data_IF_488925006294
#
_entry.id   IF_488925006294
#
_cell.length_a   1.000
_cell.length_b   1.000
_cell.length_c   1.000
_cell.angle_alpha   90.00
_cell.angle_beta   90.00
_cell.angle_gamma   90.00
#
_symmetry.space_group_name_H-M   'P 1'
#
loop_
_entity.id
_entity.type
_entity.pdbx_description
1 polymer ?
#
# COMPACT_ATOMS: atom_id res chain seq x y z
N UNK A 1 13.60 -25.08 -57.71
CA UNK A 1 12.51 -25.46 -56.68
C UNK A 1 13.03 -24.42 -55.36
N UNK A 2 13.58 -23.22 -55.41
CA UNK A 2 14.08 -21.95 -54.46
C UNK A 2 12.32 -21.30 -54.20
N UNK A 3 12.08 -20.94 -55.85
CA UNK A 3 10.55 -20.20 -55.25
C UNK A 3 9.75 -20.57 -54.75
N UNK A 4 9.56 -21.63 -54.53
CA UNK A 4 8.38 -22.81 -53.94
C UNK A 4 8.90 -22.40 -52.08
N UNK A 5 10.23 -22.92 -51.79
CA UNK A 5 10.38 -22.50 -50.00
C UNK A 5 10.24 -20.93 -49.71
N UNK A 6 10.61 -20.18 -50.96
CA UNK A 6 10.52 -18.60 -50.78
C UNK A 6 9.22 -18.28 -50.75
N UNK A 7 8.35 -18.75 -51.41
CA UNK A 7 6.57 -18.76 -51.08
C UNK A 7 6.28 -19.18 -49.95
N UNK A 8 6.63 -20.47 -49.75
CA UNK A 8 5.95 -20.99 -48.07
C UNK A 8 6.68 -19.93 -46.89
N UNK A 9 7.67 -19.69 -46.98
CA UNK A 9 8.59 -19.11 -45.76
C UNK A 9 7.78 -17.58 -46.04
N UNK A 10 7.11 -16.58 -46.86
CA UNK A 10 6.61 -15.92 -46.81
C UNK A 10 4.95 -15.92 -46.27
N UNK A 11 4.31 -16.59 -46.97
CA UNK A 11 3.21 -17.26 -46.38
C UNK A 11 3.10 -17.86 -44.64
N UNK A 12 4.11 -18.88 -44.09
CA UNK A 12 4.13 -18.97 -42.74
C UNK A 12 4.60 -17.80 -41.90
N UNK A 13 5.37 -16.59 -42.44
CA UNK A 13 5.57 -15.31 -41.86
C UNK A 13 4.14 -14.82 -41.76
N UNK A 14 3.49 -14.58 -42.69
CA UNK A 14 2.62 -13.71 -43.17
C UNK A 14 1.34 -14.09 -41.91
N UNK A 15 1.31 -15.31 -41.96
CA UNK A 15 0.13 -16.15 -41.22
C UNK A 15 0.80 -15.92 -39.25
N UNK A 16 2.45 -16.15 -38.99
CA UNK A 16 2.40 -15.85 -37.79
C UNK A 16 2.51 -14.06 -37.44
N UNK A 17 2.55 -13.34 -38.17
CA UNK A 17 1.94 -12.33 -37.95
C UNK A 17 0.47 -12.23 -37.82
N UNK A 18 -0.48 -12.44 -38.49
CA UNK A 18 -1.62 -12.64 -38.28
C UNK A 18 -2.26 -12.99 -37.24
N UNK A 19 -1.52 -14.36 -36.73
CA UNK A 19 -2.14 -14.84 -35.36
C UNK A 19 -1.34 -13.98 -34.49
N UNK A 20 -0.45 -13.23 -34.43
CA UNK A 20 0.60 -12.88 -32.80
C UNK A 20 -0.73 -11.52 -33.04
N UNK A 21 -1.18 -10.77 -34.06
CA UNK A 21 -1.92 -9.42 -34.40
C UNK A 21 -3.22 -9.63 -33.32
N UNK A 22 -3.41 -10.66 -33.85
CA UNK A 22 -5.23 -11.60 -33.16
C UNK A 22 -4.82 -11.65 -31.71
N UNK A 23 -4.23 -12.23 -30.96
CA UNK A 23 -4.00 -12.92 -30.18
C UNK A 23 -3.33 -11.39 -29.44
N UNK A 24 -2.89 -10.43 -29.82
CA UNK A 24 -2.78 -8.82 -29.14
C UNK A 24 -4.22 -8.74 -28.92
N UNK A 25 -5.05 -8.47 -30.05
CA UNK A 25 -6.06 -8.03 -29.73
C UNK A 25 -6.84 -8.47 -29.06
N UNK A 26 -6.96 -9.94 -28.93
CA UNK A 26 -7.51 -10.46 -27.81
C UNK A 26 -7.53 -10.41 -26.37
N UNK A 27 -6.53 -10.27 -25.99
CA UNK A 27 -5.68 -9.98 -24.86
C UNK A 27 -6.05 -8.28 -24.46
N UNK A 28 -6.23 -7.45 -25.75
CA UNK A 28 -6.73 -6.08 -25.19
C UNK A 28 -7.96 -6.05 -24.96
N UNK A 29 -8.64 -6.70 -25.31
CA UNK A 29 -10.29 -6.92 -25.59
C UNK A 29 -10.53 -7.39 -24.25
N UNK A 30 -9.82 -8.46 -23.78
CA UNK A 30 -10.11 -8.49 -21.96
C UNK A 30 -9.10 -7.91 -21.12
N UNK A 31 -8.66 -7.52 -21.31
CA UNK A 31 -8.28 -6.23 -20.15
C UNK A 31 -9.32 -4.94 -19.90
N UNK A 32 -10.22 -4.36 -21.32
CA UNK A 32 -10.44 -3.42 -21.41
C UNK A 32 -12.17 -3.95 -20.58
N UNK A 33 -12.48 -5.42 -20.86
CA UNK A 33 -13.65 -6.10 -20.34
C UNK A 33 -13.26 -6.06 -18.69
N UNK A 34 -12.30 -6.06 -18.52
CA UNK A 34 -11.95 -6.16 -16.80
C UNK A 34 -12.02 -5.05 -16.31
N UNK A 35 -11.18 -3.89 -17.37
CA UNK A 35 -11.43 -2.57 -16.91
C UNK A 35 -13.29 -2.22 -16.56
N UNK A 36 -14.01 -2.52 -17.36
CA UNK A 36 -15.31 -2.07 -17.61
C UNK A 36 -15.97 -2.68 -15.84
N UNK A 37 -15.87 -4.43 -15.73
CA UNK A 37 -16.29 -4.27 -14.49
C UNK A 37 -16.28 -3.96 -13.01
N UNK A 38 -14.52 -3.54 -13.24
CA UNK A 38 -13.62 -2.92 -11.92
C UNK A 38 -14.37 -1.16 -12.20
N UNK A 39 -15.19 -0.86 -12.86
CA UNK A 39 -15.47 0.49 -13.04
C UNK A 39 -16.74 0.50 -12.58
N UNK A 40 -17.68 -0.58 -13.17
CA UNK A 40 -19.35 -0.88 -12.93
C UNK A 40 -19.19 -1.23 -11.11
N UNK A 41 -17.94 -1.99 -10.56
CA UNK A 41 -18.14 -2.24 -9.19
C UNK A 41 -18.01 -0.61 -7.99
N UNK A 42 -16.98 0.23 -9.16
CA UNK A 42 -16.70 1.30 -8.36
C UNK A 42 -17.90 2.43 -8.29
N UNK A 43 -18.38 2.26 -9.71
CA UNK A 43 -19.70 2.70 -9.68
C UNK A 43 -21.00 2.68 -8.00
N UNK A 44 -20.82 1.15 -8.21
CA UNK A 44 -22.36 0.33 -7.51
C UNK A 44 -21.55 1.06 -5.91
N UNK A 45 -20.33 0.54 -5.97
CA UNK A 45 -20.40 1.48 -4.43
C UNK A 45 -20.17 2.74 -4.12
N UNK A 46 -19.94 3.40 -4.87
CA UNK A 46 -20.11 4.61 -4.66
C UNK A 46 -21.82 5.06 -4.53
N UNK A 47 -22.33 3.91 -5.28
CA UNK A 47 -24.06 4.83 -5.12
C UNK A 47 -24.63 3.76 -3.84
N UNK A 48 -23.89 2.80 -2.84
CA UNK A 48 -24.26 2.43 -1.94
C UNK A 48 -23.26 3.19 -0.61
N UNK A 49 -22.31 3.92 -1.19
CA UNK A 49 -22.26 5.00 -0.06
C UNK A 49 -23.11 6.73 -0.20
N UNK A 50 -23.11 6.87 -1.09
CA UNK A 50 -24.76 7.74 -1.29
C UNK A 50 -25.90 7.18 -0.41
N UNK A 51 -25.99 5.81 -0.24
CA UNK A 51 -27.16 5.79 0.10
C UNK A 51 -27.14 5.62 1.78
N UNK A 52 -25.82 5.14 2.53
CA UNK A 52 -25.53 5.19 3.78
C UNK A 52 -25.47 6.65 4.31
N UNK A 53 -25.19 7.85 3.21
CA UNK A 53 -25.01 9.15 3.94
C UNK A 53 -26.26 9.62 3.70
N UNK A 54 -27.26 9.32 2.84
CA UNK A 54 -29.07 9.45 2.91
C UNK A 54 -29.78 9.16 4.28
N UNK A 55 -29.19 7.94 4.91
CA UNK A 55 -29.88 7.70 6.01
C UNK A 55 -28.88 7.11 6.71
N UNK A 56 -28.56 7.67 7.42
CA UNK A 56 -27.49 7.58 9.00
C UNK A 56 -27.90 6.81 9.79
N UNK A 57 -27.28 6.02 10.45
CA UNK A 57 -28.02 4.82 11.22
C UNK A 57 -28.14 5.65 12.64
N UNK A 58 -29.59 5.65 13.25
CA UNK A 58 -30.24 6.09 14.60
C UNK A 58 -29.30 5.35 15.24
N UNK A 59 -28.39 6.04 16.41
CA UNK A 59 -28.03 5.23 17.23
C UNK A 59 -28.54 5.34 18.20
N UNK A 60 -29.67 4.30 18.98
CA UNK A 60 -30.23 4.25 20.28
C UNK A 60 -28.92 4.18 20.99
N UNK A 61 -28.33 5.03 21.21
CA UNK A 61 -27.21 5.25 22.50
C UNK A 61 -27.63 5.95 24.24
N UNK A 62 -28.92 5.19 24.65
CA UNK A 62 -28.63 6.24 25.80
C UNK A 62 -27.69 6.24 26.74
N UNK A 63 -26.79 7.44 26.87
CA UNK A 63 -26.13 7.10 27.75
C UNK A 63 -26.47 8.20 28.36
N UNK A 64 -26.96 8.37 30.09
CA UNK A 64 -27.41 8.72 31.21
C UNK A 64 -25.66 9.47 31.63
N UNK A 65 -26.14 10.75 31.29
CA UNK A 65 -25.86 11.97 32.66
C UNK A 65 -24.28 11.51 32.57
N UNK A 66 -22.91 12.55 32.74
CA UNK A 66 -21.65 13.11 33.05
C UNK A 66 -20.53 13.54 32.99
N UNK A 67 -20.49 15.14 32.20
CA UNK A 67 -19.43 15.29 31.69
C UNK A 67 -18.19 14.52 31.55
N UNK A 68 -18.02 14.63 30.04
CA UNK A 68 -16.65 15.13 29.55
C UNK A 68 -16.27 16.42 28.61
N UNK A 69 -15.66 17.28 28.76
CA UNK A 69 -15.84 18.42 28.01
C UNK A 69 -14.97 18.44 26.53
N UNK A 70 -16.01 18.11 25.57
CA UNK A 70 -15.80 18.23 23.94
C UNK A 70 -14.79 19.09 23.28
N UNK A 71 -13.71 18.54 23.16
CA UNK A 71 -13.05 19.57 22.38
C UNK A 71 -12.77 18.69 21.30
N UNK A 72 -13.68 19.57 20.49
CA UNK A 72 -14.08 19.12 18.87
C UNK A 72 -13.04 19.68 18.15
N UNK A 73 -12.11 18.44 17.67
CA UNK A 73 -11.53 18.51 16.50
C UNK A 73 -11.36 17.30 15.53
N UNK A 74 -12.62 16.92 15.20
CA UNK A 74 -12.89 16.37 14.40
C UNK A 74 -12.72 16.73 12.64
N UNK A 75 -11.53 16.92 12.20
CA UNK A 75 -11.30 16.93 11.16
C UNK A 75 -11.89 16.01 10.11
N UNK A 76 -12.49 15.26 10.03
CA UNK A 76 -12.68 14.38 8.91
C UNK A 76 -12.02 14.49 7.65
N UNK A 77 -11.16 13.97 7.60
CA UNK A 77 -10.08 13.82 6.37
C UNK A 77 -11.04 12.37 5.54
N UNK A 78 -11.62 13.09 4.33
CA UNK A 78 -12.49 12.00 3.14
C UNK A 78 -12.27 12.84 1.67
N UNK A 79 -11.23 11.77 1.02
CA UNK A 79 -10.80 12.28 -0.08
C UNK A 79 -9.60 12.11 -0.46
N UNK A 80 -9.04 11.43 -1.49
CA UNK A 80 -7.61 11.15 -1.65
C UNK A 80 -6.13 11.72 -1.69
N UNK A 81 -5.55 11.40 -0.77
CA UNK A 81 -4.08 11.90 -0.07
C UNK A 81 -3.60 12.14 -0.93
N UNK A 82 -3.65 13.59 -1.29
CA UNK A 82 -2.35 14.16 -2.58
C UNK A 82 -1.19 14.59 -1.03
N UNK A 83 -0.28 13.78 -0.80
CA UNK A 83 1.00 14.73 0.34
C UNK A 83 1.25 15.61 -0.32
N UNK A 84 0.72 16.30 -0.27
CA UNK A 84 1.54 18.00 -0.33
C UNK A 84 2.43 18.02 0.85
N UNK A 85 3.27 17.90 0.71
CA UNK A 85 4.39 17.69 1.61
C UNK A 85 4.67 19.75 2.15
N UNK A 86 4.50 20.39 1.18
CA UNK A 86 4.95 22.33 1.54
C UNK A 86 4.27 22.80 2.29
N UNK A 87 3.86 22.59 3.02
CA UNK A 87 2.97 23.93 4.50
C UNK A 87 2.65 23.19 5.30
N UNK A 88 1.95 22.09 5.57
CA UNK A 88 1.58 21.24 6.60
C UNK A 88 2.13 21.08 7.91
N UNK A 89 1.90 21.85 9.07
CA UNK A 89 2.47 21.52 10.44
C UNK A 89 2.29 20.03 10.33
N UNK A 90 3.29 18.79 10.16
CA UNK A 90 3.30 17.45 10.05
C UNK A 90 3.28 16.90 11.48
N UNK A 91 1.40 16.51 11.80
CA UNK A 91 1.40 15.81 13.12
C UNK A 91 1.52 14.43 13.59
N UNK A 92 2.93 14.16 14.45
CA UNK A 92 2.71 12.83 14.19
C UNK A 92 1.81 11.83 14.66
N UNK A 93 1.02 12.39 15.18
CA UNK A 93 -0.55 11.44 15.46
C UNK A 93 -1.42 11.15 14.62
N UNK A 94 -1.62 11.94 13.16
CA UNK A 94 -2.28 11.70 12.41
C UNK A 94 -1.13 10.68 11.54
N UNK A 95 0.09 11.15 11.36
CA UNK A 95 0.77 9.89 10.46
C UNK A 95 0.44 8.61 11.21
N UNK A 96 0.90 8.33 12.40
CA UNK A 96 0.26 7.51 13.08
C UNK A 96 -0.35 6.59 12.90
N UNK A 97 -1.23 7.20 13.34
CA UNK A 97 -3.05 6.75 12.56
C UNK A 97 -3.31 6.56 11.44
N UNK A 98 -3.07 7.10 10.60
CA UNK A 98 -2.43 6.89 9.00
C UNK A 98 -1.73 5.24 8.40
N UNK A 99 -1.13 5.49 9.03
CA UNK A 99 -0.09 4.35 8.91
C UNK A 99 -0.36 2.93 9.49
N UNK A 100 -1.27 3.44 10.73
CA UNK A 100 -1.85 2.07 11.82
C UNK A 100 -3.21 1.56 10.73
N UNK A 101 -3.82 2.82 10.25
CA UNK A 101 -5.32 2.18 8.68
C UNK A 101 -4.79 1.49 7.80
N UNK A 102 -3.40 1.94 7.30
CA UNK A 102 -2.94 0.92 6.38
C UNK A 102 -2.49 -0.15 6.31
N UNK A 103 -2.07 -0.34 7.69
CA UNK A 103 -1.71 -2.00 8.26
C UNK A 103 -2.44 -2.80 8.22
N UNK A 104 -3.64 -2.09 9.05
CA UNK A 104 -5.47 -2.48 9.05
C UNK A 104 -5.51 -3.58 7.91
N UNK A 105 -5.12 -2.62 7.07
CA UNK A 105 -6.19 -2.72 5.42
C UNK A 105 -5.62 -4.50 5.28
N UNK A 106 -4.20 -4.73 5.47
CA UNK A 106 -3.32 -5.89 4.76
C UNK A 106 -4.23 -7.08 5.31
N UNK A 107 -3.80 -7.64 4.35
CA UNK A 107 -4.69 -9.21 4.54
C UNK A 107 -4.05 -9.90 5.63
N UNK A 108 -4.45 -10.89 6.55
CA UNK A 108 -3.78 -11.42 7.71
C UNK A 108 -3.66 -13.21 7.07
N UNK A 109 -3.34 -13.25 6.25
CA UNK A 109 -2.66 -14.49 5.18
C UNK A 109 -0.99 -14.95 6.19
N UNK A 110 -1.94 -15.63 7.39
CA UNK A 110 0.41 -15.98 7.53
C UNK A 110 -0.02 -17.75 7.02
N UNK A 111 1.07 -18.07 6.59
CA UNK A 111 1.76 -19.14 6.76
C UNK A 111 1.83 -20.13 7.66
N UNK A 112 1.90 -20.86 8.53
CA UNK A 112 1.81 -21.83 9.57
C UNK A 112 3.54 -21.27 10.07
N UNK A 113 3.51 -20.61 11.16
CA UNK A 113 5.34 -20.99 11.87
C UNK A 113 6.00 -19.23 11.02
N UNK A 114 5.00 -18.58 10.55
CA UNK A 114 5.99 -17.38 9.62
C UNK A 114 4.97 -15.57 9.84
N UNK A 115 5.22 -14.95 10.98
CA UNK A 115 4.83 -13.69 10.79
C UNK A 115 4.07 -13.29 9.85
N UNK A 116 2.54 -12.76 9.90
CA UNK A 116 2.09 -11.93 9.23
C UNK A 116 2.73 -10.54 8.53
N UNK A 117 3.02 -10.10 6.98
CA UNK A 117 3.50 -8.75 6.41
C UNK A 117 2.95 -7.39 7.76
N UNK A 118 1.56 -7.73 8.66
CA UNK A 118 0.40 -6.94 8.86
C UNK A 118 1.20 -6.87 10.29
N UNK A 119 1.84 -8.20 10.90
CA UNK A 119 2.44 -8.50 11.82
C UNK A 119 3.72 -6.76 11.95
N UNK A 120 4.45 -7.72 11.18
CA UNK A 120 6.23 -7.55 11.03
C UNK A 120 6.36 -5.13 10.78
N UNK A 121 4.84 -5.05 10.13
CA UNK A 121 4.63 -3.60 10.03
C UNK A 121 4.38 -2.84 11.48
N UNK A 122 3.36 -3.94 11.90
CA UNK A 122 3.05 -3.51 13.34
C UNK A 122 3.99 -2.94 13.95
N UNK A 123 5.21 -3.79 13.76
CA UNK A 123 5.80 -4.17 15.32
C UNK A 123 6.69 -2.81 14.58
N UNK A 124 7.06 -2.47 13.73
CA UNK A 124 7.88 -1.83 12.99
C UNK A 124 7.91 -0.44 13.41
N UNK A 125 6.22 0.05 13.00
CA UNK A 125 5.67 1.28 13.63
C UNK A 125 5.82 1.63 15.58
N UNK A 126 5.60 0.50 16.01
CA UNK A 126 5.43 0.54 17.51
C UNK A 126 7.00 0.32 18.00
N UNK A 127 8.41 -0.11 17.33
CA UNK A 127 9.28 0.41 17.19
C UNK A 127 9.65 1.91 16.62
N UNK A 128 9.34 2.74 15.57
CA UNK A 128 9.76 4.10 15.78
C UNK A 128 9.24 4.76 16.74
N UNK A 129 7.31 4.48 17.15
CA UNK A 129 6.97 5.45 18.19
C UNK A 129 7.30 5.41 19.64
N UNK A 130 7.83 4.04 20.14
CA UNK A 130 8.46 3.95 21.12
C UNK A 130 9.94 4.48 21.44
N UNK A 131 10.57 4.72 20.29
CA UNK A 131 12.31 5.13 20.06
C UNK A 131 12.55 6.09 20.77
N UNK A 132 13.41 6.48 21.93
CA UNK A 132 13.44 7.39 22.31
C UNK A 132 15.12 8.22 21.88
N UNK A 133 15.47 7.63 21.07
CA UNK A 133 16.72 8.33 20.05
C UNK A 133 16.06 9.25 18.92
N UNK A 134 15.42 8.72 18.11
CA UNK A 134 14.14 9.46 17.42
C UNK A 134 13.86 10.72 17.60
N UNK A 135 14.17 12.11 16.72
CA UNK A 135 13.56 13.01 17.10
C UNK A 135 12.01 12.84 16.21
N UNK A 136 11.29 13.93 16.55
CA UNK A 136 9.92 13.65 16.06
C UNK A 136 9.45 13.88 14.92
N UNK A 137 10.38 14.75 14.16
CA UNK A 137 10.48 15.00 12.54
C UNK A 137 11.19 13.69 12.07
N UNK A 138 12.22 12.89 12.67
CA UNK A 138 12.74 11.58 12.09
C UNK A 138 11.37 10.27 12.29
N UNK A 139 10.80 10.39 13.60
CA UNK A 139 9.97 9.52 13.84
C UNK A 139 8.73 9.62 12.34
N UNK A 140 8.47 11.11 11.85
CA UNK A 140 7.34 11.36 11.13
C UNK A 140 7.75 11.00 9.68
N UNK A 141 9.04 10.95 9.27
CA UNK A 141 9.81 10.46 8.29
C UNK A 141 9.83 8.90 8.60
N UNK A 142 10.19 8.62 9.47
CA UNK A 142 9.99 7.11 9.42
C UNK A 142 8.60 6.67 9.24
N UNK A 143 7.47 6.82 10.13
CA UNK A 143 6.63 6.50 10.14
C UNK A 143 5.66 6.26 8.78
N UNK A 144 6.29 7.66 7.61
CA UNK A 144 5.48 7.92 6.72
C UNK A 144 5.89 6.77 5.59
N UNK A 145 7.31 6.23 5.85
CA UNK A 145 7.95 5.14 4.83
C UNK A 145 7.11 4.01 5.30
N UNK A 146 7.17 3.89 6.89
CA UNK A 146 6.35 2.23 6.75
C UNK A 146 5.08 2.19 6.06
N UNK A 147 4.33 3.66 6.27
CA UNK A 147 2.96 3.66 5.24
C UNK A 147 2.83 3.56 3.69
N UNK A 148 4.35 3.74 3.45
CA UNK A 148 4.93 3.42 1.99
C UNK A 148 4.89 2.08 1.65
N UNK A 149 5.28 0.99 2.71
CA UNK A 149 5.46 -0.30 2.66
C UNK A 149 4.05 -0.68 2.50
N UNK A 150 3.46 -0.41 3.40
CA UNK A 150 2.36 -0.73 3.97
C UNK A 150 1.00 -0.87 1.92
N UNK A 151 1.38 0.77 1.39
CA UNK A 151 0.64 0.77 0.59
C UNK A 151 0.97 -0.28 -0.66
N UNK A 152 2.41 -0.52 -0.75
CA UNK A 152 3.21 -1.25 -1.66
C UNK A 152 2.27 -2.91 -1.28
N UNK A 153 2.55 -3.14 -0.05
CA UNK A 153 2.08 -4.54 0.39
C UNK A 153 0.51 -4.73 -0.15
N UNK A 154 -0.17 -3.99 -0.86
CA UNK A 154 -1.59 -4.53 -1.49
C UNK A 154 -1.16 -4.76 -2.58
N UNK A 155 -0.25 -4.95 -3.36
CA UNK A 155 0.14 -5.59 -4.98
C UNK A 155 1.90 -5.71 -4.76
N UNK A 156 2.54 -6.85 -3.63
CA UNK A 156 3.67 -7.21 -3.41
C UNK A 156 4.32 -7.98 -4.89
N UNK A 157 3.91 -7.94 -5.75
CA UNK A 157 4.40 -8.60 -6.50
C UNK A 157 4.65 -8.01 -8.20
N UNK A 158 3.70 -6.72 -7.96
CA UNK A 158 4.03 -5.73 -9.24
C UNK A 158 5.06 -4.91 -8.95
N UNK A 159 5.73 -4.82 -10.06
CA UNK A 159 7.34 -4.46 -9.93
C UNK A 159 7.26 -2.85 -9.30
N UNK A 160 6.63 -2.00 -9.93
CA UNK A 160 6.31 -0.57 -8.97
C UNK A 160 6.49 -0.63 -8.24
N UNK A 161 5.34 -1.57 -7.07
CA UNK A 161 5.00 -1.62 -5.36
C UNK A 161 6.76 -1.92 -4.83
N UNK A 162 7.16 -3.45 -5.59
CA UNK A 162 8.58 -3.42 -5.34
C UNK A 162 9.46 -2.49 -5.52
N UNK A 163 9.70 -1.32 -6.31
CA UNK A 163 10.34 -0.39 -6.37
C UNK A 163 9.80 0.76 -4.93
N UNK A 164 8.60 0.59 -5.27
CA UNK A 164 8.02 1.61 -3.82
C UNK A 164 8.47 0.82 -2.61
N UNK A 165 8.11 -0.09 -2.07
CA UNK A 165 9.22 -1.02 -1.14
C UNK A 165 10.28 -1.15 -0.74
N UNK A 166 11.20 -0.64 -2.31
CA UNK A 166 12.93 -0.64 -1.64
C UNK A 166 13.03 0.41 -1.21
N UNK A 167 12.54 1.44 -1.94
CA UNK A 167 13.02 2.83 -1.63
C UNK A 167 12.71 3.26 -0.34
N UNK A 168 10.95 2.78 0.57
CA UNK A 168 10.93 3.21 1.70
C UNK A 168 11.84 2.42 2.64
N UNK A 169 12.24 1.03 2.42
CA UNK A 169 13.36 0.34 3.05
C UNK A 169 14.61 0.47 3.37
N UNK A 170 15.07 1.45 1.64
CA UNK A 170 16.00 2.16 2.15
C UNK A 170 16.19 3.49 3.13
N UNK A 171 15.30 3.74 2.53
CA UNK A 171 15.28 5.53 3.72
C UNK A 171 15.42 5.04 5.11
N UNK A 172 14.09 4.02 5.32
CA UNK A 172 14.61 3.48 6.98
C UNK A 172 15.65 3.30 7.22
N UNK A 173 16.57 2.65 6.72
CA UNK A 173 17.75 2.14 6.97
C UNK A 173 19.28 3.70 6.83
N UNK A 174 18.51 4.25 6.08
CA UNK A 174 19.29 5.69 5.85
C UNK A 174 18.87 6.47 7.37
N UNK A 175 17.67 6.55 7.71
CA UNK A 175 17.08 6.98 8.72
C UNK A 175 17.91 6.33 10.26
N UNK A 176 18.12 5.25 10.49
CA UNK A 176 18.66 4.23 11.24
C UNK A 176 19.99 4.21 11.39
N UNK A 177 20.42 5.27 10.07
CA UNK A 177 22.34 5.35 9.84
C UNK A 177 22.46 6.30 11.22
N UNK A 178 23.26 5.61 12.06
CA UNK A 178 24.00 6.28 13.29
C UNK A 178 23.64 6.88 14.36
N UNK A 179 22.56 5.67 14.23
CA UNK A 179 21.69 5.18 15.67
C UNK A 179 22.18 3.83 16.37
N UNK A 180 22.31 4.25 17.68
CA UNK A 180 22.93 3.86 18.66
C UNK A 180 22.27 2.64 18.60
N UNK A 181 22.72 0.96 19.02
CA UNK A 181 22.41 -0.22 19.51
C UNK A 181 21.26 -0.41 20.49
N UNK A 182 20.45 0.80 21.24
CA UNK A 182 19.71 1.24 21.97
C UNK A 182 18.51 1.43 21.51
N UNK A 183 18.57 1.94 20.24
CA UNK A 183 18.16 2.66 19.12
C UNK A 183 16.57 0.95 19.01
N UNK A 184 15.47 1.65 19.11
CA UNK A 184 14.59 0.66 18.42
C UNK A 184 14.25 0.55 17.22
N UNK A 185 14.32 1.34 16.50
CA UNK A 185 13.96 1.54 14.98
C UNK A 185 15.45 1.22 14.29
N UNK A 186 16.79 0.76 14.77
CA UNK A 186 17.99 0.32 14.92
C UNK A 186 17.86 -1.34 14.41
N UNK A 187 17.37 -2.01 15.64
CA UNK A 187 16.94 -3.01 16.19
C UNK A 187 15.71 -3.71 15.03
N UNK A 188 15.05 -3.09 14.93
CA UNK A 188 13.58 -3.14 14.28
C UNK A 188 14.44 -3.22 12.68
N UNK A 189 15.46 -2.36 12.23
CA UNK A 189 15.81 -2.62 10.96
C UNK A 189 16.78 -3.90 10.73
N UNK A 190 17.16 -4.03 11.26
CA UNK A 190 18.38 -5.26 11.02
C UNK A 190 17.27 -6.92 11.69
N UNK A 191 16.09 -6.33 12.09
CA UNK A 191 15.61 -8.24 12.44
C UNK A 191 14.44 -7.98 11.36
N UNK A 192 13.38 -7.05 11.42
CA UNK A 192 12.54 -7.55 10.61
C UNK A 192 12.16 -6.53 8.98
N UNK A 193 13.20 -5.44 8.82
CA UNK A 193 13.40 -5.80 7.28
C UNK A 193 14.09 -6.85 5.98
N UNK A 194 14.27 -7.50 6.18
CA UNK A 194 15.19 -8.81 5.65
C UNK A 194 14.06 -9.55 5.96
N UNK A 195 13.26 -9.36 6.65
CA UNK A 195 11.52 -10.70 6.86
C UNK A 195 10.42 -9.47 5.35
N UNK A 196 10.35 -8.39 5.82
CA UNK A 196 9.56 -7.76 5.04
C UNK A 196 10.18 -7.84 3.48
N UNK A 197 11.42 -7.66 3.35
CA UNK A 197 12.17 -7.42 1.73
C UNK A 197 11.96 -8.86 1.29
N UNK A 198 11.75 -9.87 1.93
CA UNK A 198 11.63 -11.61 1.23
C UNK A 198 9.74 -11.51 0.96
N UNK A 199 8.84 -10.55 1.48
CA UNK A 199 7.53 -10.82 0.87
C UNK A 199 7.34 -10.34 -0.09
N UNK A 200 8.39 -9.41 -0.55
CA UNK A 200 8.46 -8.02 -1.79
C UNK A 200 9.50 -8.99 -3.05
N UNK A 201 9.81 -10.61 -2.79
CA UNK A 201 10.49 -10.87 -3.28
C UNK A 201 11.89 -9.95 -3.65
N UNK A 202 12.39 -9.35 -2.94
CA UNK A 202 13.35 -8.48 -3.03
C UNK A 202 14.57 -9.30 -2.43
N UNK A 203 15.90 -9.07 -3.16
CA UNK A 203 17.10 -9.32 -2.45
C UNK A 203 17.70 -8.66 -1.35
#
# INVERSE_FOLDING_TARGET
DKEKIHSEFKQTYEEIRQQLETQYKQELNAKDREIEIYEKQNVQMWSAINRLAEHPPVSTTENILGNKIVHDQSQTFQGNVNINAQNSVVNLRDISGQVSNQIGQLPTESILDQPSLKDLLTQLQNAIETDTELAEDAKAEALTEVGEIANAAQSPKEGVMQKAAKGAINALKGIATGLSDASKLASACKELLPLITSMFGLP
#
